data_IF_038316397255
#
_entry.id   IF_038316397255
#
_cell.length_a   1.000
_cell.length_b   1.000
_cell.length_c   1.000
_cell.angle_alpha   90.00
_cell.angle_beta   90.00
_cell.angle_gamma   90.00
#
_symmetry.space_group_name_H-M   'P 1'
#
loop_
_entity.id
_entity.type
_entity.pdbx_description
1 polymer ?
#
# COMPACT_ATOMS: atom_id res chain seq x y z
N UNK A 1 -15.41 17.07 -2.95
CA UNK A 1 -16.67 15.98 -3.21
C UNK A 1 -18.11 16.80 -2.48
N UNK A 2 -19.02 16.55 -2.99
CA UNK A 2 -20.61 16.51 -2.21
C UNK A 2 -20.58 15.04 -2.01
N UNK A 3 -20.61 14.94 -1.07
CA UNK A 3 -21.42 13.12 -0.44
C UNK A 3 -22.64 13.48 0.38
N UNK A 4 -23.76 12.81 -0.17
CA UNK A 4 -24.95 12.49 0.24
C UNK A 4 -24.74 11.51 0.96
N UNK A 5 -25.22 11.20 2.31
CA UNK A 5 -24.67 10.58 2.89
C UNK A 5 -26.21 9.94 3.15
N UNK A 6 -26.92 8.39 3.28
CA UNK A 6 -28.10 7.81 3.29
C UNK A 6 -28.18 6.74 4.40
N UNK A 7 -28.69 6.80 5.44
CA UNK A 7 -28.57 5.00 5.90
C UNK A 7 -29.52 4.08 5.81
N UNK A 8 -28.72 2.95 5.81
CA UNK A 8 -30.17 2.15 5.38
C UNK A 8 -30.90 2.01 6.58
N UNK A 9 -32.62 1.44 6.02
CA UNK A 9 -33.25 1.27 6.70
C UNK A 9 -33.52 1.01 7.90
N UNK A 10 -32.20 -0.41 8.13
CA UNK A 10 -32.29 -1.78 8.78
C UNK A 10 -31.12 -1.70 9.64
N UNK A 11 -30.30 -0.25 9.48
CA UNK A 11 -29.50 0.25 10.08
C UNK A 11 -27.73 -0.87 10.03
N UNK A 12 -27.67 -1.38 9.19
CA UNK A 12 -26.60 -2.20 8.60
C UNK A 12 -25.50 -1.60 7.87
N UNK A 13 -25.68 -0.32 7.26
CA UNK A 13 -24.97 0.47 6.40
C UNK A 13 -25.58 1.51 6.54
N UNK A 14 -24.38 2.60 5.18
CA UNK A 14 -25.48 3.34 4.94
C UNK A 14 -24.54 3.62 3.23
N UNK A 15 -25.41 4.48 2.29
CA UNK A 15 -25.15 4.73 1.14
C UNK A 15 -24.92 5.85 1.02
N UNK A 16 -23.32 5.92 0.42
CA UNK A 16 -22.58 7.39 0.53
C UNK A 16 -22.82 7.10 -1.26
N UNK A 17 -23.88 8.83 -1.65
CA UNK A 17 -23.68 9.05 -2.86
C UNK A 17 -22.66 10.29 -3.28
N UNK A 18 -21.63 9.91 -3.68
CA UNK A 18 -20.93 11.38 -4.04
C UNK A 18 -21.03 11.95 -5.48
N UNK A 19 -21.64 12.94 -5.39
CA UNK A 19 -21.61 13.70 -7.17
C UNK A 19 -19.84 14.28 -7.40
N UNK A 20 -19.88 14.09 -8.71
CA UNK A 20 -19.14 15.25 -9.44
C UNK A 20 -18.97 16.55 -8.83
N UNK A 21 -17.95 17.30 -8.33
CA UNK A 21 -18.12 18.35 -7.62
C UNK A 21 -18.19 19.23 -9.39
N UNK A 22 -19.71 19.81 -9.32
CA UNK A 22 -19.96 20.33 -10.75
C UNK A 22 -18.87 22.05 -10.76
N UNK A 23 -17.86 22.23 -9.53
CA UNK A 23 -17.34 23.31 -9.46
C UNK A 23 -15.53 22.77 -9.78
N UNK A 24 -15.60 23.33 -11.20
CA UNK A 24 -14.15 23.12 -11.25
C UNK A 24 -12.81 23.38 -10.29
N UNK A 25 -11.95 21.88 -10.03
CA UNK A 25 -11.25 22.27 -9.28
C UNK A 25 -10.57 23.58 -9.05
N UNK A 26 -10.21 24.36 -8.05
CA UNK A 26 -9.55 25.53 -7.85
C UNK A 26 -8.53 25.31 -7.42
N UNK A 27 -6.88 24.92 -8.29
CA UNK A 27 -5.78 24.97 -7.07
C UNK A 27 -5.20 26.50 -6.78
N UNK A 28 -6.19 27.26 -6.25
CA UNK A 28 -5.76 28.26 -5.72
C UNK A 28 -6.06 28.36 -4.11
N UNK A 29 -4.74 27.97 -3.56
CA UNK A 29 -4.85 27.55 -2.09
C UNK A 29 -4.20 25.97 -2.16
N UNK A 30 -3.48 25.34 -3.46
CA UNK A 30 -2.94 24.29 -3.36
C UNK A 30 -1.66 24.88 -3.54
N UNK A 31 -1.53 25.45 -4.40
CA UNK A 31 -0.04 26.20 -4.95
C UNK A 31 -0.08 27.74 -5.16
N UNK A 32 1.05 28.65 -4.90
CA UNK A 32 1.16 29.83 -5.59
C UNK A 32 2.38 29.76 -6.72
N UNK A 33 3.19 28.38 -7.03
CA UNK A 33 3.82 28.45 -7.94
C UNK A 33 3.41 27.35 -9.06
N UNK A 34 4.03 27.05 -10.11
CA UNK A 34 3.68 25.85 -11.16
C UNK A 34 3.90 24.90 -10.39
N UNK A 35 2.88 23.59 -11.16
CA UNK A 35 2.31 22.72 -10.73
C UNK A 35 3.76 21.62 -11.64
N UNK A 36 4.52 20.89 -11.13
CA UNK A 36 5.55 20.32 -11.23
C UNK A 36 5.16 19.05 -12.29
N UNK A 37 4.79 18.53 -13.11
CA UNK A 37 4.18 17.12 -13.60
C UNK A 37 5.82 16.53 -13.85
N UNK A 38 5.84 15.52 -13.53
CA UNK A 38 7.28 14.57 -13.75
C UNK A 38 6.74 13.22 -14.46
N UNK A 39 7.69 13.25 -15.08
CA UNK A 39 7.23 11.69 -15.85
C UNK A 39 8.78 10.88 -16.77
N UNK A 40 8.95 9.31 -17.19
CA UNK A 40 9.91 9.14 -17.92
C UNK A 40 9.66 9.20 -19.44
N UNK A 41 8.81 9.28 -19.70
CA UNK A 41 8.52 10.02 -21.10
C UNK A 41 7.33 10.77 -21.27
N UNK A 42 7.01 11.57 -22.12
CA UNK A 42 5.79 11.91 -22.85
C UNK A 42 4.38 11.16 -22.69
N UNK A 43 3.79 11.19 -22.35
CA UNK A 43 2.19 10.30 -22.02
C UNK A 43 0.94 11.77 -22.09
N UNK A 44 -0.15 10.98 -22.56
CA UNK A 44 -1.21 11.39 -22.46
C UNK A 44 -1.81 11.57 -21.20
N UNK A 45 -1.47 11.07 -20.73
CA UNK A 45 -2.19 11.40 -19.05
C UNK A 45 -1.28 12.91 -18.53
N UNK A 46 -0.24 12.69 -19.10
CA UNK A 46 0.66 14.37 -18.61
C UNK A 46 0.45 15.53 -19.73
N UNK A 47 -0.12 15.03 -20.52
CA UNK A 47 -0.49 15.91 -21.91
C UNK A 47 -2.46 16.27 -20.88
N UNK A 48 -3.04 15.58 -20.66
CA UNK A 48 -4.21 15.73 -20.10
C UNK A 48 -4.18 16.38 -18.79
N UNK A 49 -3.06 15.92 -17.90
CA UNK A 49 -3.37 16.57 -16.19
C UNK A 49 -2.63 18.44 -16.80
N UNK A 50 -1.67 18.35 -17.69
CA UNK A 50 -0.81 19.92 -18.38
C UNK A 50 -2.29 20.79 -18.72
N UNK A 51 -3.28 20.38 -19.37
CA UNK A 51 -4.02 20.94 -19.92
C UNK A 51 -5.25 21.12 -18.47
N UNK A 52 -5.67 19.94 -18.16
CA UNK A 52 -6.02 20.68 -16.80
C UNK A 52 -6.32 21.02 -15.75
N UNK A 53 -4.92 21.41 -15.34
CA UNK A 53 -4.50 22.49 -14.25
C UNK A 53 -3.93 23.63 -15.11
N UNK A 54 -3.75 23.65 -16.47
CA UNK A 54 -3.85 25.31 -16.97
C UNK A 54 -5.22 26.03 -17.19
N UNK A 55 -6.37 24.77 -17.14
CA UNK A 55 -7.79 25.37 -17.32
C UNK A 55 -8.43 25.51 -16.18
N UNK A 56 -7.75 25.47 -14.92
CA UNK A 56 -7.60 25.87 -13.48
C UNK A 56 -7.45 27.47 -13.07
N UNK A 57 -6.60 28.00 -14.35
CA UNK A 57 -5.83 29.33 -14.60
C UNK A 57 -4.54 29.17 -13.84
N UNK A 58 -3.68 27.70 -13.00
CA UNK A 58 -2.09 28.02 -12.61
C UNK A 58 -1.04 27.34 -13.82
N UNK A 59 -0.19 27.68 -13.69
CA UNK A 59 0.37 27.25 -14.45
C UNK A 59 1.55 26.04 -14.02
N UNK A 60 1.13 25.11 -15.49
CA UNK A 60 1.70 23.78 -15.18
C UNK A 60 3.32 23.88 -16.27
N UNK A 61 4.19 22.69 -15.29
CA UNK A 61 5.34 22.63 -16.33
C UNK A 61 5.39 21.42 -16.12
N UNK A 62 5.72 20.47 -17.63
CA UNK A 62 6.04 18.93 -17.06
C UNK A 62 7.91 19.21 -17.34
N UNK A 63 8.15 18.25 -17.06
CA UNK A 63 9.74 17.47 -16.82
C UNK A 63 9.78 16.14 -17.16
N UNK A 64 10.92 15.87 -17.88
CA UNK A 64 11.68 14.35 -17.97
C UNK A 64 12.30 14.05 -16.75
N UNK A 65 11.68 13.07 -16.02
CA UNK A 65 12.52 12.56 -14.64
C UNK A 65 14.30 12.87 -15.13
N UNK A 66 14.50 12.40 -16.29
CA UNK A 66 16.07 12.30 -16.75
C UNK A 66 16.85 13.86 -16.30
N UNK A 67 15.94 14.38 -16.57
CA UNK A 67 16.39 15.87 -16.24
C UNK A 67 16.41 16.83 -14.98
N UNK A 68 15.69 16.18 -14.18
CA UNK A 68 15.54 16.38 -12.66
C UNK A 68 17.03 16.42 -12.45
N UNK A 69 17.12 17.81 -11.79
CA UNK A 69 18.30 18.34 -11.18
C UNK A 69 18.14 19.19 -9.84
N UNK A 70 19.46 19.59 -9.49
CA UNK A 70 19.05 20.85 -8.33
C UNK A 70 18.69 22.16 -8.51
N UNK A 71 19.01 22.71 -9.85
CA UNK A 71 18.30 23.30 -10.69
C UNK A 71 17.22 23.19 -11.03
N UNK A 72 16.36 22.32 -10.93
CA UNK A 72 14.75 22.10 -11.08
C UNK A 72 14.02 22.83 -9.98
N UNK A 73 13.52 23.85 -10.18
CA UNK A 73 12.47 24.54 -9.39
C UNK A 73 11.16 23.97 -8.53
N UNK A 74 11.72 23.28 -7.68
CA UNK A 74 10.93 21.97 -6.64
C UNK A 74 10.55 22.67 -5.33
N UNK A 75 11.62 23.64 -4.80
CA UNK A 75 11.10 24.00 -3.62
C UNK A 75 9.96 24.67 -3.08
N UNK A 76 9.83 23.82 -2.68
CA UNK A 76 7.86 23.89 -2.32
C UNK A 76 6.69 23.87 -3.25
N UNK A 77 7.40 23.42 -4.32
CA UNK A 77 6.32 23.40 -5.30
C UNK A 77 5.56 22.28 -4.95
N UNK A 78 3.83 22.06 -5.89
CA UNK A 78 3.51 20.96 -6.04
C UNK A 78 3.81 20.08 -7.41
N UNK A 79 4.33 18.49 -7.03
CA UNK A 79 4.30 18.24 -8.03
C UNK A 79 3.49 16.63 -8.36
N UNK A 80 3.74 16.01 -9.26
CA UNK A 80 3.03 15.38 -9.54
C UNK A 80 3.83 13.85 -10.19
N UNK A 81 3.92 13.22 -9.93
CA UNK A 81 4.74 11.96 -10.53
C UNK A 81 4.07 11.42 -11.06
N UNK A 82 4.27 10.88 -12.30
CA UNK A 82 4.03 10.11 -13.13
C UNK A 82 4.94 8.40 -13.47
N UNK A 83 6.27 8.28 -12.59
CA UNK A 83 7.55 7.57 -12.68
C UNK A 83 6.41 6.25 -12.51
N UNK A 84 5.74 5.77 -11.72
CA UNK A 84 5.05 4.60 -11.13
C UNK A 84 3.81 4.45 -12.10
N UNK A 85 3.41 5.23 -13.16
CA UNK A 85 2.55 5.31 -13.76
C UNK A 85 2.39 4.22 -15.07
N UNK A 86 3.46 4.12 -15.31
CA UNK A 86 3.39 2.73 -16.51
C UNK A 86 4.55 1.37 -16.07
N UNK A 87 5.68 1.83 -15.40
CA UNK A 87 7.07 0.64 -14.89
C UNK A 87 6.51 0.99 -13.71
N UNK A 88 7.28 -0.29 -12.65
CA UNK A 88 7.68 -0.24 -11.41
C UNK A 88 9.12 0.71 -10.87
N UNK A 89 9.34 1.75 -11.01
CA UNK A 89 10.38 2.24 -10.88
C UNK A 89 11.01 1.88 -9.67
N UNK A 90 10.55 2.15 -8.41
CA UNK A 90 10.93 1.81 -6.97
C UNK A 90 11.37 0.12 -6.87
N UNK A 91 10.93 -1.18 -7.70
CA UNK A 91 11.31 -2.33 -7.95
C UNK A 91 12.75 -2.13 -8.42
N UNK A 92 13.50 -1.99 -9.43
CA UNK A 92 14.43 -1.44 -9.64
C UNK A 92 15.32 -0.07 -10.17
N UNK A 93 15.12 0.37 -8.94
CA UNK A 93 15.56 2.28 -9.02
C UNK A 93 17.33 1.90 -9.28
N UNK A 94 18.17 2.98 -9.71
CA UNK A 94 19.53 2.67 -10.38
C UNK A 94 19.62 4.12 -9.00
N UNK A 95 20.79 4.07 -8.95
CA UNK A 95 21.40 4.89 -7.82
C UNK A 95 21.31 6.36 -8.28
N UNK A 96 21.42 6.46 -9.85
CA UNK A 96 21.08 8.28 -10.30
C UNK A 96 19.54 8.38 -10.31
N UNK A 97 18.54 7.65 -10.32
CA UNK A 97 17.19 7.55 -10.04
C UNK A 97 17.40 7.48 -8.77
N UNK A 98 17.33 7.23 -7.77
CA UNK A 98 17.58 7.22 -6.63
C UNK A 98 17.52 8.78 -6.08
N UNK A 99 18.70 9.08 -6.82
CA UNK A 99 19.27 10.76 -6.27
C UNK A 99 18.65 11.62 -7.03
N UNK A 100 17.33 11.20 -8.13
CA UNK A 100 16.73 12.51 -8.28
C UNK A 100 15.33 12.12 -7.67
N UNK A 101 15.16 11.38 -7.25
CA UNK A 101 13.89 10.55 -6.40
C UNK A 101 13.97 11.76 -5.00
N UNK A 102 15.22 11.59 -4.49
CA UNK A 102 15.77 12.12 -3.40
C UNK A 102 15.71 13.37 -3.52
N UNK A 103 15.74 14.63 -4.68
CA UNK A 103 15.27 15.69 -5.15
C UNK A 103 14.20 16.11 -5.08
N UNK A 104 13.36 15.55 -5.79
CA UNK A 104 12.07 15.35 -5.76
C UNK A 104 11.48 15.35 -4.68
N UNK A 105 11.50 14.45 -3.77
CA UNK A 105 11.02 14.17 -2.24
C UNK A 105 11.35 15.40 -1.23
N UNK A 106 12.87 15.75 -1.44
CA UNK A 106 13.61 16.53 -0.68
C UNK A 106 13.29 17.78 -0.55
N UNK A 107 13.05 18.46 -1.86
CA UNK A 107 12.44 20.33 -1.93
C UNK A 107 11.18 20.15 -2.25
N UNK A 108 10.29 19.51 -2.59
CA UNK A 108 8.60 19.61 -3.01
C UNK A 108 7.98 19.76 -1.35
N UNK A 109 7.19 20.65 -1.64
CA UNK A 109 6.02 20.39 -0.82
C UNK A 109 4.67 19.51 -0.42
N UNK A 110 4.14 19.26 -1.78
CA UNK A 110 3.77 18.36 -1.98
C UNK A 110 3.82 17.50 -3.40
N UNK A 111 3.78 16.04 -2.96
CA UNK A 111 4.12 15.14 -4.03
C UNK A 111 2.49 14.22 -3.93
N UNK A 112 2.10 14.01 -5.53
CA UNK A 112 0.96 13.28 -6.02
C UNK A 112 1.77 12.19 -6.52
N UNK A 113 1.94 11.04 -6.09
CA UNK A 113 2.17 9.90 -6.63
C UNK A 113 1.58 8.93 -7.39
N UNK A 114 1.46 9.05 -8.95
CA UNK A 114 0.69 7.97 -9.37
C UNK A 114 0.93 6.67 -9.73
N UNK A 115 0.58 5.58 -9.35
CA UNK A 115 0.93 3.90 -9.51
C UNK A 115 -0.17 3.24 -10.51
N UNK A 116 0.24 2.27 -11.11
CA UNK A 116 -0.79 1.66 -12.24
C UNK A 116 -0.49 0.39 -11.56
N UNK A 117 -1.24 -0.42 -10.23
CA UNK A 117 -0.89 -1.51 -9.62
C UNK A 117 -2.01 -2.14 -9.62
N UNK A 118 -3.27 -1.43 -9.69
CA UNK A 118 -4.53 -1.95 -9.31
C UNK A 118 -4.50 -2.91 -8.16
N UNK A 119 -4.47 -2.43 -7.31
CA UNK A 119 -3.68 -2.86 -5.61
C UNK A 119 -5.01 -2.87 -5.25
N UNK A 120 -6.51 -2.85 -4.96
CA UNK A 120 -7.43 -2.96 -4.91
C UNK A 120 -7.45 -4.73 -5.27
N UNK A 121 -7.36 -5.23 -6.38
CA UNK A 121 -7.39 -6.81 -7.34
C UNK A 121 -6.36 -7.14 -7.46
N UNK A 122 -5.03 -6.41 -6.28
CA UNK A 122 -3.78 -6.86 -6.53
C UNK A 122 -2.98 -7.53 -7.66
N UNK A 123 -3.28 -6.93 -8.78
CA UNK A 123 -2.79 -7.02 -10.10
C UNK A 123 -1.22 -7.39 -10.42
N UNK A 124 -0.62 -6.13 -9.78
CA UNK A 124 0.86 -5.74 -9.83
C UNK A 124 1.04 -5.31 -8.52
N UNK A 125 1.93 -5.89 -7.33
CA UNK A 125 2.29 -5.86 -6.43
C UNK A 125 3.45 -5.44 -6.27
N UNK A 126 4.55 -4.91 -6.96
CA UNK A 126 5.51 -3.81 -6.83
C UNK A 126 5.28 -2.48 -7.20
N UNK A 127 4.03 -2.17 -8.14
CA UNK A 127 3.77 -0.40 -7.83
C UNK A 127 3.09 -0.20 -6.20
N UNK A 128 2.76 -1.31 -5.37
CA UNK A 128 2.64 -1.02 -3.80
C UNK A 128 3.45 -0.55 -2.90
N UNK A 129 5.07 -0.19 -3.47
CA UNK A 129 6.38 0.20 -3.20
C UNK A 129 6.06 1.68 -2.97
N UNK A 130 5.78 2.31 -3.40
CA UNK A 130 5.45 3.67 -3.25
C UNK A 130 4.77 4.08 -2.03
N UNK A 131 3.40 2.88 -1.84
CA UNK A 131 3.03 3.61 -0.43
C UNK A 131 4.00 3.48 0.58
N UNK A 132 4.36 2.21 0.75
CA UNK A 132 5.57 2.23 1.40
C UNK A 132 6.86 2.92 1.90
N UNK A 133 6.91 3.54 1.09
CA UNK A 133 7.81 4.71 0.54
C UNK A 133 6.91 5.96 1.31
N UNK A 134 5.83 6.05 0.81
CA UNK A 134 5.15 7.49 1.53
C UNK A 134 5.01 7.79 3.05
N UNK A 135 4.77 6.23 3.58
CA UNK A 135 4.63 6.41 4.95
C UNK A 135 6.16 6.59 5.92
N UNK A 136 7.20 6.02 4.84
CA UNK A 136 8.39 6.11 5.72
C UNK A 136 8.80 7.86 5.80
N UNK A 137 8.70 8.13 4.52
CA UNK A 137 9.02 9.39 4.11
C UNK A 137 8.55 10.63 5.42
N UNK A 138 7.00 10.38 5.52
CA UNK A 138 6.16 11.30 5.44
C UNK A 138 6.31 11.27 7.27
N UNK A 139 6.90 10.08 7.88
CA UNK A 139 7.43 9.99 9.05
C UNK A 139 8.98 10.92 9.80
N UNK A 140 9.57 10.81 8.28
CA UNK A 140 11.02 11.55 8.49
C UNK A 140 10.57 12.77 8.03
N UNK A 141 10.19 13.73 7.54
CA UNK A 141 9.61 14.94 7.08
C UNK A 141 8.66 15.28 7.15
N UNK A 142 8.11 16.24 8.44
CA UNK A 142 7.18 16.94 8.12
C UNK A 142 6.80 18.10 7.38
N UNK A 143 7.36 17.96 6.75
CA UNK A 143 7.74 19.61 4.85
C UNK A 143 6.98 18.96 4.15
N UNK A 144 6.95 17.56 4.19
CA UNK A 144 6.52 16.79 2.79
C UNK A 144 4.97 16.60 3.05
N UNK A 145 4.04 16.51 2.07
CA UNK A 145 2.74 15.92 2.52
C UNK A 145 3.06 15.57 1.08
N UNK A 146 3.28 13.58 0.61
CA UNK A 146 3.25 12.89 -0.06
C UNK A 146 2.21 11.64 -0.33
N UNK A 147 1.18 11.65 -1.47
CA UNK A 147 -0.20 11.29 -1.58
C UNK A 147 0.41 10.09 -2.65
N UNK A 148 -0.57 9.50 -2.33
CA UNK A 148 -0.22 7.86 -3.59
C UNK A 148 -1.76 7.87 -4.01
N UNK A 149 -1.75 7.73 -5.33
CA UNK A 149 -2.44 7.60 -6.01
C UNK A 149 -2.47 6.15 -6.94
N UNK A 150 -3.39 5.38 -6.34
CA UNK A 150 -3.46 3.89 -7.51
C UNK A 150 -4.38 4.10 -8.28
N UNK A 151 -4.05 3.54 -9.84
CA UNK A 151 -4.91 3.56 -10.92
C UNK A 151 -4.81 2.25 -11.76
N UNK A 152 -6.37 1.73 -11.68
CA UNK A 152 -6.63 0.69 -12.46
C UNK A 152 -6.37 0.94 -14.07
N UNK A 153 -5.91 1.94 -14.48
CA UNK A 153 -6.08 2.49 -16.45
C UNK A 153 -6.99 1.96 -17.07
N UNK A 154 -8.45 2.15 -16.23
CA UNK A 154 -9.72 2.21 -17.00
C UNK A 154 -10.39 3.42 -17.15
N UNK A 155 -9.68 4.08 -16.36
CA UNK A 155 -10.57 5.59 -16.94
C UNK A 155 -9.53 6.29 -18.18
N UNK A 156 -10.14 7.42 -19.06
CA UNK A 156 -9.86 7.85 -20.10
C UNK A 156 -8.93 9.17 -19.24
N UNK A 157 -7.81 9.28 -19.94
CA UNK A 157 -6.77 10.06 -19.24
C UNK A 157 -6.93 11.53 -19.41
N UNK A 158 -8.60 12.23 -19.38
CA UNK A 158 -9.03 13.14 -19.29
C UNK A 158 -9.45 13.12 -17.91
N UNK A 159 -10.63 11.75 -17.85
CA UNK A 159 -11.64 12.18 -16.37
C UNK A 159 -10.27 11.58 -15.47
N UNK A 160 -8.76 10.74 -15.71
CA UNK A 160 -8.43 10.25 -14.56
C UNK A 160 -7.39 11.79 -13.85
N UNK A 161 -6.99 12.82 -15.25
CA UNK A 161 -6.58 13.89 -15.01
C UNK A 161 -7.10 14.45 -13.97
N UNK A 162 -8.37 14.87 -14.58
CA UNK A 162 -9.46 15.54 -13.12
C UNK A 162 -9.90 14.76 -11.88
N UNK A 163 -9.82 13.63 -12.02
CA UNK A 163 -10.11 13.01 -10.65
C UNK A 163 -8.34 12.94 -9.65
N UNK A 164 -7.51 13.43 -10.32
CA UNK A 164 -6.07 13.20 -9.80
C UNK A 164 -6.02 15.13 -9.22
N UNK A 165 -6.50 16.11 -10.43
CA UNK A 165 -6.63 17.20 -9.56
C UNK A 165 -7.53 17.49 -8.22
N UNK A 166 -8.99 17.09 -8.22
CA UNK A 166 -9.38 16.84 -7.37
C UNK A 166 -9.04 16.12 -5.94
N UNK A 167 -8.34 15.37 -5.85
CA UNK A 167 -7.34 14.60 -4.93
C UNK A 167 -6.48 15.85 -4.54
N UNK A 168 -5.88 16.17 -5.34
CA UNK A 168 -4.53 17.54 -4.89
C UNK A 168 -5.66 18.53 -4.01
N UNK A 169 -6.71 18.80 -4.84
CA UNK A 169 -7.10 20.36 -4.25
C UNK A 169 -7.77 19.45 -2.81
N UNK A 170 -8.85 18.38 -2.97
CA UNK A 170 -9.06 18.15 -1.32
C UNK A 170 -8.53 17.80 -0.31
N UNK A 171 -7.13 17.45 -0.74
CA UNK A 171 -5.94 16.76 0.28
C UNK A 171 -5.51 18.30 0.98
N UNK A 172 -5.65 19.39 0.28
CA UNK A 172 -5.27 20.27 1.24
C UNK A 172 -6.26 20.49 2.27
N UNK A 173 -7.28 20.00 2.70
CA UNK A 173 -7.96 19.86 3.98
C UNK A 173 -7.22 19.02 5.52
N UNK A 174 -7.69 19.55 6.61
CA UNK A 174 -6.92 19.26 7.28
C UNK A 174 -7.71 17.94 8.05
N UNK A 175 -7.40 16.63 8.23
CA UNK A 175 -7.93 15.31 8.20
C UNK A 175 -7.90 14.38 6.65
N UNK A 176 -7.71 14.94 5.84
CA UNK A 176 -7.75 14.19 4.31
C UNK A 176 -7.09 13.04 4.38
N UNK A 177 -6.64 12.00 3.30
CA UNK A 177 -6.45 10.78 3.24
C UNK A 177 -5.13 11.46 2.14
N UNK A 178 -4.61 10.44 2.07
CA UNK A 178 -3.18 10.69 1.19
C UNK A 178 -2.68 9.60 0.53
N UNK A 179 -3.53 8.39 0.54
CA UNK A 179 -3.94 6.62 -0.23
C UNK A 179 -5.26 7.21 -0.57
N UNK A 180 -5.00 6.83 -2.04
CA UNK A 180 -6.33 6.93 -3.00
C UNK A 180 -6.00 5.35 -3.77
N UNK A 181 -7.02 5.10 -4.28
CA UNK A 181 -6.98 3.29 -4.75
C UNK A 181 -8.05 3.62 -5.98
N UNK A 182 -8.13 3.97 -7.53
CA UNK A 182 -9.00 4.11 -8.32
C UNK A 182 -9.71 2.79 -8.70
N UNK A 183 -10.69 2.32 -9.02
CA UNK A 183 -11.16 1.06 -9.30
C UNK A 183 -12.97 1.59 -10.09
N UNK A 184 -12.65 0.74 -11.46
CA UNK A 184 -13.77 1.28 -12.25
C UNK A 184 -14.39 2.82 -12.60
N UNK A 185 -13.35 3.97 -12.70
CA UNK A 185 -13.57 5.06 -12.67
C UNK A 185 -13.75 5.83 -11.25
N UNK A 186 -13.86 5.27 -9.97
CA UNK A 186 -14.59 5.60 -8.95
C UNK A 186 -13.26 5.65 -7.73
N UNK A 187 -12.72 6.50 -7.40
CA UNK A 187 -11.96 6.68 -5.92
C UNK A 187 -12.31 6.77 -5.06
N UNK A 188 -11.44 5.77 -4.41
CA UNK A 188 -11.54 4.74 -3.10
C UNK A 188 -10.72 5.20 -2.30
N UNK A 189 -10.85 5.39 -0.75
CA UNK A 189 -9.79 5.95 0.34
C UNK A 189 -10.08 4.69 1.68
N UNK A 190 -9.13 4.08 2.12
CA UNK A 190 -8.66 3.36 3.35
C UNK A 190 -9.26 3.81 4.74
N UNK A 191 -10.46 2.91 5.14
CA UNK A 191 -10.78 2.95 6.62
C UNK A 191 -11.16 1.94 7.41
N UNK A 192 -10.30 2.10 8.86
CA UNK A 192 -10.34 0.87 9.59
C UNK A 192 -11.77 1.13 10.23
N UNK A 193 -12.48 -0.62 9.71
CA UNK A 193 -13.47 -0.72 10.76
C UNK A 193 -13.07 -2.12 11.50
N UNK A 194 -14.03 -1.90 12.85
CA UNK A 194 -14.14 -3.34 13.12
C UNK A 194 -14.40 -4.19 12.40
N UNK A 195 -13.69 -5.51 12.11
CA UNK A 195 -14.10 -6.30 11.82
C UNK A 195 -15.03 -7.17 13.11
N UNK A 196 -16.91 -6.82 12.74
CA UNK A 196 -17.60 -7.43 13.81
C UNK A 196 -17.56 -8.94 13.47
N UNK A 197 -16.96 -9.93 12.72
CA UNK A 197 -17.16 -10.81 12.51
C UNK A 197 -15.91 -12.10 13.29
N UNK A 198 -14.31 -11.30 12.66
CA UNK A 198 -13.55 -11.59 13.38
C UNK A 198 -13.38 -10.98 14.87
N UNK A 199 -14.07 -9.98 15.60
CA UNK A 199 -14.20 -9.76 16.59
C UNK A 199 -15.46 -10.72 17.48
N UNK A 200 -16.29 -11.56 16.69
CA UNK A 200 -17.12 -12.24 17.22
C UNK A 200 -16.83 -13.52 17.36
N UNK A 201 -15.81 -13.74 16.63
CA UNK A 201 -15.05 -15.04 16.81
C UNK A 201 -13.88 -15.18 17.87
N UNK A 202 -13.30 -14.10 18.13
CA UNK A 202 -12.70 -13.56 19.15
C UNK A 202 -13.36 -13.73 20.76
N UNK A 203 -14.42 -13.16 20.46
CA UNK A 203 -15.20 -12.66 21.64
C UNK A 203 -15.87 -14.41 22.19
N UNK A 204 -16.46 -15.37 21.27
CA UNK A 204 -16.98 -16.77 21.44
C UNK A 204 -15.52 -17.46 21.78
N UNK A 205 -14.60 -17.14 21.31
CA UNK A 205 -13.02 -17.60 21.49
C UNK A 205 -12.57 -17.33 23.10
N UNK A 206 -13.07 -16.27 23.44
CA UNK A 206 -13.00 -15.60 25.32
C UNK A 206 -14.41 -16.45 25.91
N UNK A 207 -15.24 -16.51 25.57
CA UNK A 207 -15.90 -17.16 26.30
C UNK A 207 -16.50 -18.63 26.67
N UNK A 208 -15.94 -19.03 25.59
CA UNK A 208 -15.66 -20.93 25.66
C UNK A 208 -14.12 -20.51 25.97
N UNK A 209 -13.73 -21.82 27.02
CA UNK A 209 -12.92 -22.38 27.30
C UNK A 209 -11.76 -22.74 26.30
N UNK A 210 -11.75 -21.48 25.04
CA UNK A 210 -10.97 -22.05 24.25
C UNK A 210 -9.72 -22.02 24.91
N UNK A 211 -9.26 -23.35 25.59
CA UNK A 211 -7.62 -24.05 24.77
C UNK A 211 -6.60 -22.61 24.47
N UNK A 212 -6.12 -22.04 25.53
CA UNK A 212 -4.78 -21.82 25.60
C UNK A 212 -3.67 -22.27 24.66
N UNK A 213 -3.73 -22.22 23.65
CA UNK A 213 -2.40 -22.97 22.60
C UNK A 213 -1.14 -22.26 23.66
N UNK A 214 -0.26 -23.11 24.75
CA UNK A 214 0.85 -22.52 25.39
C UNK A 214 1.78 -22.00 24.57
N UNK A 215 2.25 -20.94 24.54
CA UNK A 215 3.40 -20.35 23.35
C UNK A 215 4.33 -21.32 22.51
N UNK A 216 4.06 -21.77 21.06
CA UNK A 216 4.75 -22.39 20.54
C UNK A 216 5.98 -21.41 20.39
N UNK A 217 6.83 -21.65 20.19
CA UNK A 217 8.16 -20.88 19.87
C UNK A 217 9.59 -22.09 19.58
N UNK A 218 10.34 -21.81 18.41
CA UNK A 218 11.45 -22.49 18.12
C UNK A 218 12.58 -22.61 19.02
N UNK A 219 12.73 -23.99 19.62
CA UNK A 219 13.85 -24.31 20.36
C UNK A 219 15.14 -24.72 19.86
N UNK A 220 15.97 -24.34 20.10
CA UNK A 220 17.24 -25.24 19.59
C UNK A 220 17.26 -26.24 20.42
N UNK A 221 17.76 -27.59 19.85
CA UNK A 221 18.07 -28.91 20.24
C UNK A 221 19.59 -29.12 20.28
N UNK A 222 20.25 -29.47 20.80
CA UNK A 222 21.91 -29.97 20.49
C UNK A 222 21.55 -31.47 19.63
N UNK A 223 22.40 -31.72 18.90
CA UNK A 223 22.06 -32.60 17.86
C UNK A 223 23.09 -33.82 19.55
N UNK A 224 22.23 -35.12 19.08
CA UNK A 224 22.52 -35.87 20.14
C UNK A 224 24.00 -36.40 20.14
N UNK A 225 24.45 -36.68 21.57
CA UNK A 225 26.65 -36.58 21.95
C UNK A 225 26.60 -37.59 20.93
N UNK A 226 26.11 -39.01 20.61
CA UNK A 226 26.90 -40.31 20.15
C UNK A 226 26.39 -39.92 18.44
N UNK A 227 25.92 -38.71 17.83
CA UNK A 227 26.27 -38.66 16.14
C UNK A 227 24.86 -39.81 15.98
N UNK A 228 24.72 -40.27 15.10
CA UNK A 228 23.33 -40.88 14.17
C UNK A 228 23.69 -42.61 14.13
N UNK A 229 22.89 -43.41 14.83
CA UNK A 229 23.03 -44.54 14.51
C UNK A 229 23.38 -45.52 13.30
N UNK A 230 23.70 -46.23 13.07
CA UNK A 230 23.80 -46.80 11.74
C UNK A 230 22.62 -47.58 11.31
N UNK A 231 21.39 -47.13 11.77
CA UNK A 231 19.67 -47.38 10.95
C UNK A 231 19.44 -45.82 10.82
N UNK A 232 20.12 -45.26 11.13
CA UNK A 232 19.63 -43.64 11.30
C UNK A 232 19.93 -42.31 10.15
N UNK A 233 18.64 -42.16 9.45
CA UNK A 233 19.86 -41.47 8.29
C UNK A 233 19.03 -39.26 9.00
N UNK A 234 19.84 -38.77 8.53
CA UNK A 234 19.62 -37.16 8.87
C UNK A 234 18.85 -36.42 7.65
N UNK A 235 18.40 -35.87 8.14
CA UNK A 235 17.07 -35.13 7.60
C UNK A 235 17.16 -33.48 7.56
N UNK A 236 16.77 -32.78 6.38
CA UNK A 236 16.63 -31.53 6.20
C UNK A 236 14.83 -31.32 5.79
N UNK A 237 14.35 -31.45 7.01
CA UNK A 237 12.42 -31.23 7.22
C UNK A 237 12.71 -29.82 6.64
N UNK A 238 11.41 -29.92 5.67
CA UNK A 238 10.92 -29.20 4.70
C UNK A 238 9.10 -28.65 4.82
N UNK A 239 8.68 -29.24 5.17
CA UNK A 239 7.38 -29.72 5.32
C UNK A 239 6.64 -30.69 6.71
N UNK A 240 5.71 -30.35 7.10
CA UNK A 240 5.51 -31.11 8.65
C UNK A 240 3.92 -31.35 8.65
N UNK A 241 3.44 -32.46 8.52
CA UNK A 241 2.02 -32.79 8.83
C UNK A 241 1.33 -32.18 10.33
N UNK A 242 0.38 -31.85 10.27
CA UNK A 242 -0.07 -31.45 11.93
C UNK A 242 -1.68 -32.73 11.75
N UNK A 243 -1.61 -33.45 12.63
CA UNK A 243 -2.61 -33.94 12.32
C UNK A 243 -3.95 -33.85 13.79
N UNK A 244 -5.04 -34.38 13.92
CA UNK A 244 -6.07 -33.94 15.40
C UNK A 244 -5.45 -33.96 16.45
N UNK A 245 -4.39 -35.06 16.85
CA UNK A 245 -3.62 -35.45 17.77
C UNK A 245 -2.52 -34.78 18.29
N UNK A 246 -2.08 -33.81 17.31
CA UNK A 246 -1.27 -32.47 17.45
C UNK A 246 -2.03 -31.54 17.91
N UNK A 247 -3.32 -31.27 17.67
CA UNK A 247 -3.93 -30.26 18.30
C UNK A 247 -4.59 -30.17 19.65
N UNK A 248 -4.44 -32.14 20.28
CA UNK A 248 -4.99 -32.00 21.20
C UNK A 248 -4.03 -31.96 21.79
N UNK A 249 -2.53 -32.04 21.77
CA UNK A 249 -1.36 -31.78 22.78
C UNK A 249 -1.12 -30.42 22.75
N UNK A 250 -1.03 -29.59 21.99
CA UNK A 250 -0.84 -28.05 22.17
C UNK A 250 -1.90 -27.44 23.03
N UNK A 251 -3.16 -28.13 22.87
CA UNK A 251 -4.34 -27.62 23.70
C UNK A 251 -4.45 -28.09 25.01
N UNK A 252 -3.50 -28.75 25.55
CA UNK A 252 -3.35 -29.43 26.96
C UNK A 252 -4.61 -30.69 27.03
N UNK A 253 -4.78 -31.08 26.41
CA UNK A 253 -6.48 -31.86 26.33
C UNK A 253 -6.53 -33.08 26.37
N UNK A 254 -4.85 -33.67 26.19
CA UNK A 254 -4.10 -35.19 26.50
C UNK A 254 -2.56 -34.78 26.73
N UNK A 255 -2.91 -35.55 28.16
CA UNK A 255 -1.28 -35.70 29.00
C UNK A 255 -0.37 -36.86 28.54
N UNK A 256 0.53 -36.47 27.53
CA UNK A 256 1.34 -37.72 27.45
C UNK A 256 2.74 -37.15 27.46
N UNK A 257 3.24 -37.79 28.66
CA UNK A 257 4.68 -37.75 28.70
C UNK A 257 5.83 -38.24 28.04
N UNK A 258 6.20 -36.97 27.52
CA UNK A 258 7.44 -37.13 26.34
C UNK A 258 6.85 -37.08 24.47
N UNK A 259 5.69 -36.75 24.78
CA UNK A 259 4.98 -36.80 23.15
C UNK A 259 5.79 -35.90 22.45
N UNK A 260 6.20 -35.70 21.19
CA UNK A 260 6.51 -34.88 20.22
C UNK A 260 4.97 -34.61 19.52
N UNK A 261 5.31 -33.03 19.00
CA UNK A 261 4.14 -33.24 18.21
C UNK A 261 5.22 -33.25 16.70
N UNK A 262 3.91 -33.45 15.62
CA UNK A 262 4.53 -33.68 14.26
C UNK A 262 5.17 -35.20 13.56
N UNK A 263 4.52 -35.72 13.91
CA UNK A 263 4.89 -37.84 13.70
C UNK A 263 5.28 -37.91 12.26
N UNK A 264 4.63 -36.63 11.34
CA UNK A 264 4.91 -37.14 9.47
C UNK A 264 5.48 -35.55 9.14
N UNK A 265 6.67 -35.80 8.49
CA UNK A 265 7.39 -34.84 7.83
C UNK A 265 7.98 -35.62 6.60
N UNK A 266 8.73 -34.70 5.48
CA UNK A 266 8.80 -34.54 3.98
C UNK A 266 10.38 -33.87 4.58
N UNK A 267 11.19 -34.21 3.52
CA UNK A 267 12.30 -33.35 3.72
C UNK A 267 13.65 -34.33 2.74
N UNK A 268 14.30 -33.99 2.87
CA UNK A 268 15.72 -34.35 1.63
C UNK A 268 17.01 -34.61 2.79
N UNK A 269 17.43 -36.08 2.27
CA UNK A 269 18.34 -36.67 2.65
C UNK A 269 19.46 -35.99 3.12
N UNK A 270 20.22 -35.97 4.35
CA UNK A 270 21.15 -35.13 4.13
C UNK A 270 22.54 -36.20 3.66
N UNK A 271 23.12 -36.10 2.97
CA UNK A 271 23.88 -36.97 2.85
C UNK A 271 25.79 -36.91 2.96
#
# INVERSE_FOLDING_TARGET
MDATKSVLLDGSGAVLLASPNLNRPKLSGVTEKAVVIIEHTETGLGDSLQLAVTNTGAAAQRILFAHVTEATRLKEATAISLLEAELPLLAGITDSEMRRLKLLTGQAKNVLCVTAGDLLNGKTPQMGLAAGLSHALMLEKSSLRLMVYDTDKRAEADCEAQNLLQILTSSQMTGSDLEYVENDGTVHMARFVPDTKINALFQLAQDTTVIRLDPVHFRAIEPPPKGLAEDDIKMSVKAVGLNAKDLYLLTSKADTPGATCALEFSGVVDL
#
